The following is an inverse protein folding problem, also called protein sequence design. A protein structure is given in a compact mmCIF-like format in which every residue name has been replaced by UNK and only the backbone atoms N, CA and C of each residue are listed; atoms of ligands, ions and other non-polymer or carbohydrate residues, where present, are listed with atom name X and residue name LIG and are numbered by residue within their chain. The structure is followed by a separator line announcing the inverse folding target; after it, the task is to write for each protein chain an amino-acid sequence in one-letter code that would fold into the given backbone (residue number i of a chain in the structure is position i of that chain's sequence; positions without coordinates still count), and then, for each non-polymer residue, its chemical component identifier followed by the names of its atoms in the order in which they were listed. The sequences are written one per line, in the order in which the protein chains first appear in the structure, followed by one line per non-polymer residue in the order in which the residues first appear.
data_IF_106667881456
#
_entry.id   IF_106667881456
#
_cell.length_a   1.000
_cell.length_b   1.000
_cell.length_c   1.000
_cell.angle_alpha   90.00
_cell.angle_beta   90.00
_cell.angle_gamma   90.00
#
_symmetry.space_group_name_H-M   'P 1'
#
loop_
_entity.id
_entity.type
_entity.pdbx_description
1 polymer ?
#
# COMPACT_ATOMS: atom_id res chain seq x y z
N UNK A 1 23.56 -43.25 13.80
CA UNK A 1 23.32 -43.10 12.37
C UNK A 1 22.08 -41.65 12.65
N UNK A 2 22.63 -40.34 12.43
CA UNK A 2 20.85 -39.79 12.48
C UNK A 2 19.82 -39.64 11.12
N UNK A 3 19.18 -40.08 11.21
CA UNK A 3 17.98 -40.44 10.11
C UNK A 3 17.56 -38.84 9.50
N UNK A 4 16.94 -38.92 8.04
CA UNK A 4 16.93 -37.93 7.11
C UNK A 4 15.97 -36.47 8.34
N UNK A 5 14.71 -37.52 8.91
CA UNK A 5 13.91 -36.92 10.15
C UNK A 5 14.75 -35.68 11.12
N UNK A 6 15.70 -36.09 11.25
CA UNK A 6 16.44 -35.28 12.54
C UNK A 6 17.17 -34.69 11.77
N UNK A 7 18.47 -34.52 10.73
CA UNK A 7 18.73 -33.42 10.44
C UNK A 7 17.62 -32.65 9.34
N UNK A 8 16.49 -32.31 9.10
CA UNK A 8 15.34 -31.80 8.97
C UNK A 8 14.70 -30.51 9.95
N UNK A 9 14.95 -31.26 11.27
CA UNK A 9 14.90 -30.68 12.29
C UNK A 9 15.39 -29.38 12.85
N UNK A 10 17.08 -30.14 12.98
CA UNK A 10 17.75 -29.68 13.02
C UNK A 10 18.03 -28.27 11.70
N UNK A 11 18.05 -28.64 10.43
CA UNK A 11 18.34 -27.67 9.74
C UNK A 11 17.30 -26.38 9.78
N UNK A 12 16.02 -26.58 10.48
CA UNK A 12 15.05 -25.48 10.80
C UNK A 12 15.10 -24.91 11.93
N UNK A 13 15.73 -25.66 13.25
CA UNK A 13 15.90 -25.22 14.51
C UNK A 13 17.42 -23.61 14.26
N UNK A 14 18.11 -24.05 13.68
CA UNK A 14 19.28 -23.27 13.12
C UNK A 14 19.04 -21.96 11.82
N UNK A 15 17.99 -22.18 10.80
CA UNK A 15 16.91 -20.90 10.58
C UNK A 15 16.55 -20.46 11.68
N UNK A 16 15.62 -20.77 12.81
CA UNK A 16 14.99 -20.28 13.55
C UNK A 16 15.75 -19.52 14.81
N UNK A 17 17.21 -20.41 15.34
CA UNK A 17 18.08 -19.64 15.76
C UNK A 17 19.01 -18.33 15.25
N UNK A 18 18.58 -18.24 14.07
CA UNK A 18 19.27 -17.19 13.20
C UNK A 18 18.38 -16.34 13.51
N UNK A 19 17.44 -15.88 13.31
CA UNK A 19 15.73 -15.22 13.21
C UNK A 19 15.68 -14.30 14.28
N UNK A 20 16.10 -15.35 15.71
CA UNK A 20 16.15 -14.98 17.03
C UNK A 20 17.37 -14.00 16.91
N UNK A 21 18.27 -14.48 16.68
CA UNK A 21 19.47 -13.94 17.17
C UNK A 21 19.09 -12.43 15.51
N UNK A 22 18.64 -12.45 14.96
CA UNK A 22 18.52 -11.27 14.12
C UNK A 22 17.78 -10.17 14.67
N UNK A 23 16.76 -10.92 15.86
CA UNK A 23 15.50 -9.62 16.67
C UNK A 23 16.25 -9.52 17.41
N UNK A 24 17.33 -10.38 18.11
CA UNK A 24 17.94 -10.07 19.09
C UNK A 24 18.94 -9.03 19.33
N UNK A 25 19.54 -8.62 17.92
CA UNK A 25 20.39 -7.32 17.64
C UNK A 25 19.39 -6.40 17.13
N UNK A 26 18.41 -6.69 16.40
CA UNK A 26 18.00 -5.44 16.32
C UNK A 26 16.88 -4.26 17.35
N UNK A 27 16.78 -5.40 18.47
CA UNK A 27 16.05 -4.83 19.82
C UNK A 27 17.28 -4.33 20.37
N UNK A 28 18.42 -4.48 20.39
CA UNK A 28 19.97 -3.84 21.28
C UNK A 28 20.15 -3.18 20.27
N UNK A 29 20.03 -3.11 19.13
CA UNK A 29 20.44 -1.69 18.62
C UNK A 29 19.45 -0.12 18.72
N UNK A 30 18.06 -0.79 18.87
CA UNK A 30 16.88 -0.01 19.55
C UNK A 30 17.43 0.55 20.49
N UNK A 31 17.25 0.00 22.29
CA UNK A 31 17.51 0.15 23.29
C UNK A 31 18.79 0.90 23.13
N UNK A 32 20.28 0.48 22.44
CA UNK A 32 21.58 1.26 22.63
C UNK A 32 20.66 2.96 22.06
N UNK A 33 20.26 3.10 21.14
CA UNK A 33 19.20 4.12 20.35
C UNK A 33 19.14 4.70 21.32
N UNK A 34 17.79 4.30 22.22
CA UNK A 34 17.29 4.83 23.04
C UNK A 34 17.49 5.41 24.24
N UNK A 35 18.89 4.68 24.78
CA UNK A 35 19.56 4.82 25.66
C UNK A 35 20.76 6.29 25.70
N UNK A 36 21.59 6.16 24.39
CA UNK A 36 22.33 6.43 23.74
C UNK A 36 22.26 7.85 23.48
N UNK A 37 21.03 8.00 22.35
CA UNK A 37 20.48 9.03 21.64
C UNK A 37 19.46 9.43 21.57
N UNK A 38 18.82 9.57 22.81
CA UNK A 38 17.51 9.80 23.55
C UNK A 38 16.95 11.15 23.10
N UNK A 39 18.15 12.44 22.66
CA UNK A 39 17.84 13.83 22.81
C UNK A 39 17.93 14.13 21.35
N UNK A 40 18.34 12.99 20.08
CA UNK A 40 18.65 12.99 19.07
C UNK A 40 17.36 12.13 18.14
N UNK A 41 17.12 10.98 18.75
CA UNK A 41 16.12 10.41 17.95
C UNK A 41 15.11 10.86 17.47
N UNK A 42 14.76 11.15 15.90
CA UNK A 42 13.87 11.68 15.64
C UNK A 42 12.49 10.69 15.31
N UNK A 43 11.35 10.68 16.06
CA UNK A 43 10.06 9.92 16.12
C UNK A 43 10.10 9.13 13.98
N UNK A 44 10.21 9.41 13.58
CA UNK A 44 10.01 8.66 12.31
C UNK A 44 11.27 7.53 12.11
N UNK A 45 12.32 7.83 12.73
CA UNK A 45 13.48 6.95 12.69
C UNK A 45 13.24 5.43 14.04
N UNK A 46 12.51 6.12 15.27
CA UNK A 46 12.08 5.33 15.76
C UNK A 46 11.17 4.42 15.07
N UNK A 47 10.31 4.99 14.74
CA UNK A 47 9.10 3.84 13.68
C UNK A 47 9.34 3.01 13.65
N UNK A 48 10.63 3.42 12.46
CA UNK A 48 11.23 2.56 11.35
C UNK A 48 12.24 1.30 11.39
N UNK A 49 12.55 1.74 13.18
CA UNK A 49 13.46 0.64 14.20
C UNK A 49 12.05 0.01 14.55
N UNK A 50 11.14 0.14 14.99
CA UNK A 50 9.97 -0.49 15.07
C UNK A 50 9.54 -1.58 14.00
N UNK A 51 9.64 -0.58 13.14
CA UNK A 51 8.78 -1.14 11.78
C UNK A 51 9.62 -2.68 11.53
N UNK A 52 10.94 -2.45 11.50
CA UNK A 52 11.96 -3.69 10.97
C UNK A 52 11.83 -4.58 12.24
N UNK A 53 11.72 -4.52 13.64
CA UNK A 53 11.72 -5.58 14.48
C UNK A 53 10.07 -6.23 14.60
N UNK A 54 9.14 -5.19 14.02
CA UNK A 54 7.79 -5.95 14.15
C UNK A 54 7.87 -7.18 12.58
N UNK A 55 8.47 -6.40 11.63
CA UNK A 55 8.28 -6.88 10.19
C UNK A 55 9.39 -8.96 10.31
N UNK A 56 10.43 -8.61 11.41
CA UNK A 56 11.29 -9.87 11.96
C UNK A 56 10.61 -10.85 12.71
N UNK A 57 9.91 -10.14 13.70
CA UNK A 57 8.94 -11.26 14.62
C UNK A 57 7.78 -11.70 13.44
N UNK A 58 6.91 -10.97 13.11
CA UNK A 58 6.06 -11.08 11.79
C UNK A 58 6.61 -12.79 10.88
N UNK A 59 8.12 -12.24 10.17
CA UNK A 59 8.81 -13.35 9.33
C UNK A 59 8.96 -14.99 10.25
N UNK A 60 9.32 -14.61 12.08
CA UNK A 60 9.20 -15.92 12.82
C UNK A 60 8.29 -16.61 13.10
N UNK A 61 6.76 -15.50 13.04
CA UNK A 61 5.62 -16.47 13.26
C UNK A 61 5.15 -16.99 12.13
N UNK A 62 5.54 -15.91 10.75
CA UNK A 62 5.10 -17.16 9.38
C UNK A 62 5.92 -17.76 9.53
N UNK A 63 7.35 -18.58 9.74
CA UNK A 63 7.99 -19.50 9.82
C UNK A 63 7.47 -20.46 10.86
N UNK A 64 6.94 -20.51 11.72
CA UNK A 64 6.74 -21.39 12.75
C UNK A 64 5.56 -21.96 12.12
N UNK A 65 4.56 -21.35 11.70
CA UNK A 65 3.21 -21.59 10.90
C UNK A 65 3.25 -22.24 9.98
N UNK A 66 4.47 -22.29 9.00
CA UNK A 66 4.73 -22.96 7.72
C UNK A 66 4.23 -24.34 8.17
N UNK A 67 3.53 -25.20 6.71
CA UNK A 67 3.51 -27.06 7.00
C UNK A 67 4.62 -26.87 6.65
N UNK A 68 5.78 -26.48 6.17
CA UNK A 68 7.28 -26.90 5.87
C UNK A 68 8.05 -27.26 7.32
N UNK A 69 7.90 -26.69 8.01
CA UNK A 69 8.29 -26.76 9.29
C UNK A 69 7.99 -28.42 10.35
N UNK A 70 8.74 -28.94 10.62
CA UNK A 70 8.25 -30.53 11.43
C UNK A 70 7.39 -29.91 12.71
N UNK A 71 6.83 -30.90 12.95
CA UNK A 71 5.90 -30.46 13.62
C UNK A 71 6.92 -30.35 15.55
N UNK A 72 6.72 -29.73 15.64
CA UNK A 72 7.58 -29.28 17.09
C UNK A 72 6.96 -29.46 18.33
N UNK A 73 5.85 -29.53 18.30
CA UNK A 73 4.75 -29.74 19.17
C UNK A 73 5.44 -31.74 19.43
N UNK A 74 5.33 -32.23 18.63
CA UNK A 74 5.97 -33.92 19.04
C UNK A 74 7.33 -33.99 19.48
N UNK A 75 7.94 -32.76 20.16
CA UNK A 75 9.32 -32.88 20.45
C UNK A 75 8.73 -32.71 21.80
N UNK A 76 9.85 -33.00 23.16
CA UNK A 76 9.84 -32.89 23.84
C UNK A 76 11.23 -32.04 24.56
N UNK A 77 11.46 -31.09 25.01
CA UNK A 77 13.00 -30.79 24.98
C UNK A 77 13.30 -31.16 27.01
N UNK A 78 14.22 -31.98 27.54
CA UNK A 78 14.50 -32.33 28.77
C UNK A 78 16.01 -32.08 28.76
N UNK A 79 16.29 -31.40 29.73
CA UNK A 79 18.14 -31.50 30.35
C UNK A 79 18.74 -32.63 30.46
N UNK A 80 19.31 -32.97 29.97
CA UNK A 80 20.37 -34.60 29.61
C UNK A 80 21.11 -34.31 30.99
N UNK A 81 22.11 -33.64 31.35
CA UNK A 81 22.98 -33.00 32.41
C UNK A 81 22.34 -31.74 33.09
N UNK A 82 22.85 -32.01 34.50
CA UNK A 82 22.86 -30.65 35.11
C UNK A 82 23.81 -30.03 35.69
N UNK A 83 24.55 -29.58 35.98
CA UNK A 83 26.25 -28.93 36.31
C UNK A 83 25.74 -27.64 36.89
N UNK A 84 26.81 -27.57 37.98
CA UNK A 84 26.46 -25.83 38.88
C UNK A 84 28.02 -25.43 38.30
N UNK A 85 28.76 -26.04 37.85
CA UNK A 85 30.03 -25.53 36.94
C UNK A 85 29.95 -25.30 35.68
N UNK A 86 30.69 -23.56 35.51
CA UNK A 86 30.46 -22.90 34.40
C UNK A 86 31.28 -23.27 32.99
N UNK A 87 30.08 -23.67 32.50
CA UNK A 87 30.38 -23.92 31.07
C UNK A 87 30.52 -22.77 30.03
N UNK A 88 31.70 -22.97 29.27
CA UNK A 88 32.45 -21.93 28.39
C UNK A 88 31.38 -21.58 27.36
N UNK A 89 31.15 -22.90 27.20
CA UNK A 89 30.51 -23.00 25.34
C UNK A 89 29.21 -22.21 25.99
N UNK A 90 28.46 -22.30 27.12
CA UNK A 90 27.05 -22.03 26.81
C UNK A 90 27.13 -20.64 26.87
N UNK A 91 28.09 -19.87 28.04
CA UNK A 91 28.53 -18.56 28.19
C UNK A 91 29.56 -18.16 26.80
N UNK A 92 29.73 -18.71 26.56
CA UNK A 92 29.68 -18.29 24.38
C UNK A 92 28.38 -18.02 23.71
N UNK A 93 27.98 -19.11 23.56
CA UNK A 93 26.44 -19.60 23.22
C UNK A 93 25.65 -18.23 23.43
N UNK A 94 25.47 -17.84 24.88
CA UNK A 94 24.45 -16.64 25.21
C UNK A 94 24.80 -15.62 25.62
N UNK A 95 26.49 -15.09 25.28
CA UNK A 95 26.44 -13.80 25.26
C UNK A 95 27.12 -13.24 26.46
N UNK A 96 27.37 -14.50 27.34
CA UNK A 96 27.41 -13.91 28.62
C UNK A 96 26.63 -13.78 29.75
N UNK A 97 25.37 -14.81 29.59
CA UNK A 97 24.14 -14.58 30.25
C UNK A 97 24.12 -15.83 31.01
N UNK A 98 24.16 -16.64 30.76
CA UNK A 98 24.00 -18.11 31.27
C UNK A 98 25.35 -18.82 31.87
N UNK A 99 25.98 -18.75 32.93
CA UNK A 99 27.00 -19.29 33.36
C UNK A 99 26.93 -20.29 33.18
N UNK A 100 26.73 -21.17 34.06
CA UNK A 100 25.69 -22.92 34.12
C UNK A 100 24.38 -23.10 34.02
N UNK A 101 24.34 -24.45 33.96
CA UNK A 101 22.94 -25.12 33.34
C UNK A 101 22.41 -25.87 34.76
N UNK A 102 21.81 -24.98 35.79
CA UNK A 102 21.95 -25.96 37.34
C UNK A 102 20.46 -25.93 37.66
N UNK A 103 20.54 -26.78 38.67
CA UNK A 103 18.94 -26.97 39.18
C UNK A 103 18.20 -25.73 39.25
N UNK A 104 18.88 -24.35 40.04
CA UNK A 104 17.86 -23.40 40.25
C UNK A 104 17.95 -22.34 39.37
N UNK A 105 18.54 -22.69 37.92
CA UNK A 105 17.81 -21.92 37.11
C UNK A 105 17.33 -22.66 35.68
N UNK A 106 17.51 -24.14 35.39
CA UNK A 106 16.88 -24.36 34.42
C UNK A 106 15.81 -24.27 34.58
N UNK A 107 14.50 -24.42 35.51
CA UNK A 107 13.40 -24.49 35.81
C UNK A 107 12.81 -22.80 35.01
N UNK A 108 13.60 -21.75 35.09
CA UNK A 108 13.63 -20.41 34.11
C UNK A 108 13.35 -20.40 32.90
N UNK A 109 14.74 -21.01 32.51
CA UNK A 109 15.25 -21.24 31.11
C UNK A 109 14.06 -22.02 30.17
N UNK A 110 13.65 -23.02 31.09
CA UNK A 110 12.63 -24.02 30.10
C UNK A 110 11.41 -23.65 30.23
N UNK A 111 10.79 -22.15 31.24
CA UNK A 111 9.52 -22.02 31.23
C UNK A 111 8.73 -22.10 30.42
N UNK A 112 7.85 -22.62 29.93
CA UNK A 112 6.69 -22.14 28.87
C UNK A 112 5.37 -21.25 29.38
N UNK A 113 5.28 -21.22 30.96
CA UNK A 113 4.40 -20.27 31.38
C UNK A 113 4.63 -19.03 31.00
N UNK A 114 3.72 -18.32 30.48
CA UNK A 114 3.26 -17.02 30.25
C UNK A 114 4.19 -15.73 31.17
N UNK A 115 4.19 -14.98 30.84
CA UNK A 115 4.28 -13.59 31.42
C UNK A 115 3.04 -13.09 32.56
N UNK A 116 3.44 -13.09 33.88
CA UNK A 116 2.02 -12.92 34.81
C UNK A 116 1.13 -11.90 34.19
N UNK A 117 1.39 -10.92 33.41
CA UNK A 117 0.63 -9.52 32.89
C UNK A 117 -0.05 -10.24 31.65
N UNK A 118 0.43 -11.29 31.02
CA UNK A 118 -0.26 -12.05 29.57
C UNK A 118 -0.83 -13.05 30.40
N UNK A 119 -0.26 -13.86 31.30
CA UNK A 119 -1.55 -14.79 31.62
C UNK A 119 -3.02 -14.13 32.22
N UNK A 120 -2.31 -12.77 32.82
CA UNK A 120 -3.68 -12.12 33.27
C UNK A 120 -5.22 -11.95 32.19
N UNK A 121 -4.61 -11.36 31.50
CA UNK A 121 -4.97 -11.27 30.16
C UNK A 121 -5.93 -12.06 29.97
N UNK A 122 -4.80 -13.38 29.22
CA UNK A 122 -5.54 -13.80 28.78
C UNK A 122 -6.51 -15.29 29.89
N UNK A 123 -6.76 -14.64 31.16
CA UNK A 123 -7.95 -15.22 31.75
C UNK A 123 -8.60 -14.41 31.66
N UNK A 124 -8.65 -13.32 31.82
CA UNK A 124 -9.89 -12.12 31.43
C UNK A 124 -10.53 -12.62 29.97
N UNK A 125 -9.14 -12.73 29.06
CA UNK A 125 -10.35 -13.32 27.58
C UNK A 125 -11.08 -14.22 27.75
N UNK A 126 -10.68 -15.43 28.64
CA UNK A 126 -11.21 -16.96 28.69
C UNK A 126 -12.32 -16.70 29.71
N UNK A 127 -12.56 -15.68 30.31
CA UNK A 127 -13.71 -15.52 31.67
C UNK A 127 -14.34 -14.85 30.67
N UNK A 128 -14.04 -14.01 29.57
CA UNK A 128 -15.27 -13.13 28.31
C UNK A 128 -15.58 -14.51 27.68
N UNK A 129 -14.96 -15.26 27.07
CA UNK A 129 -15.16 -16.69 26.22
C UNK A 129 -16.43 -17.22 26.94
N UNK A 130 -16.58 -17.43 28.04
CA UNK A 130 -17.13 -18.24 28.90
C UNK A 130 -18.60 -17.78 28.74
N UNK A 131 -18.30 -16.34 28.77
CA UNK A 131 -19.61 -15.83 28.47
C UNK A 131 -20.92 -15.65 27.52
N UNK A 132 -19.70 -15.91 26.83
CA UNK A 132 -20.88 -16.01 25.00
C UNK A 132 -21.29 -17.43 24.70
N UNK A 133 -22.05 -17.58 24.32
CA UNK A 133 -22.83 -18.43 23.88
C UNK A 133 -22.24 -18.79 22.17
N UNK A 134 -21.68 -20.08 22.07
CA UNK A 134 -20.74 -20.65 20.56
C UNK A 134 -21.62 -20.30 19.68
N UNK A 135 -22.98 -20.34 19.67
CA UNK A 135 -23.89 -19.97 18.27
C UNK A 135 -24.05 -18.72 18.31
N UNK A 136 -24.14 -17.97 18.86
CA UNK A 136 -23.92 -16.38 18.62
C UNK A 136 -22.86 -16.26 18.54
N UNK A 137 -21.47 -16.52 18.72
CA UNK A 137 -20.49 -16.32 18.36
C UNK A 137 -19.45 -16.52 17.10
N UNK A 138 -20.27 -17.30 16.81
CA UNK A 138 -20.13 -18.30 15.28
C UNK A 138 -20.72 -17.35 14.07
N UNK A 139 -22.25 -17.25 14.62
CA UNK A 139 -22.69 -15.80 14.23
C UNK A 139 -21.88 -14.70 13.65
N UNK A 140 -21.31 -14.21 14.42
CA UNK A 140 -21.05 -12.97 14.63
C UNK A 140 -19.87 -12.95 14.07
N UNK A 141 -19.17 -13.96 14.03
CA UNK A 141 -17.73 -13.91 13.23
C UNK A 141 -18.11 -14.37 11.59
N UNK A 142 -19.07 -14.81 11.49
CA UNK A 142 -19.45 -14.93 10.44
C UNK A 142 -19.65 -13.54 9.47
N UNK A 143 -20.48 -13.12 10.30
CA UNK A 143 -21.45 -11.65 9.97
C UNK A 143 -19.62 -10.41 10.21
N UNK A 144 -19.09 -10.54 10.86
CA UNK A 144 -17.78 -9.59 10.97
C UNK A 144 -17.08 -10.44 10.03
N UNK A 145 -16.63 -11.22 9.38
CA UNK A 145 -15.80 -11.90 8.00
C UNK A 145 -16.31 -11.21 6.93
N UNK A 146 -17.54 -11.30 6.83
CA UNK A 146 -18.44 -10.68 6.04
C UNK A 146 -18.19 -9.40 5.46
N UNK A 147 -18.71 -8.70 6.55
CA UNK A 147 -18.14 -7.14 6.47
C UNK A 147 -16.95 -7.12 6.24
N UNK A 148 -15.79 -7.62 6.71
CA UNK A 148 -14.39 -7.15 6.49
C UNK A 148 -14.01 -7.61 5.24
N UNK A 149 -14.37 -8.47 4.63
CA UNK A 149 -14.54 -8.81 3.26
C UNK A 149 -15.24 -7.66 2.15
N UNK A 150 -16.17 -7.39 2.39
CA UNK A 150 -16.95 -6.56 1.77
C UNK A 150 -15.86 -5.37 1.52
N UNK A 151 -15.42 -4.77 2.39
CA UNK A 151 -14.28 -3.18 3.16
C UNK A 151 -13.22 -3.47 1.72
N UNK A 152 -12.29 -4.80 2.01
CA UNK A 152 -11.28 -4.95 1.09
C UNK A 152 -11.40 -4.89 -0.07
N UNK A 153 -13.07 -5.81 -0.37
CA UNK A 153 -13.34 -5.53 -2.16
C UNK A 153 -13.70 -3.97 -2.25
N UNK A 154 -14.12 -3.80 -1.40
CA UNK A 154 -14.01 -1.81 -2.20
C UNK A 154 -13.10 -1.27 -2.22
N UNK A 155 -12.18 -1.56 -1.31
CA UNK A 155 -10.93 -0.87 -0.82
C UNK A 155 -9.90 -0.96 -2.91
N UNK A 156 -10.00 -2.49 -2.78
CA UNK A 156 -9.54 -3.08 -3.81
C UNK A 156 -10.02 -2.72 -5.45
N UNK A 157 -11.26 -2.09 -5.67
CA UNK A 157 -11.82 -1.59 -6.64
C UNK A 157 -11.51 0.10 -6.65
N UNK A 158 -11.52 0.31 -5.60
CA UNK A 158 -11.22 1.65 -5.49
C UNK A 158 -9.93 2.19 -6.23
N UNK A 159 -8.94 1.24 -5.74
CA UNK A 159 -7.40 1.07 -5.96
C UNK A 159 -7.28 0.71 -7.41
N UNK A 160 -7.77 -0.52 -8.03
CA UNK A 160 -7.91 -0.51 -9.42
C UNK A 160 -8.65 0.57 -10.59
N UNK A 161 -10.10 1.36 -10.15
CA UNK A 161 -10.13 2.21 -10.70
C UNK A 161 -9.21 3.75 -10.40
N UNK A 162 -8.70 4.02 -9.53
CA UNK A 162 -7.81 5.20 -9.16
C UNK A 162 -6.42 4.58 -10.14
N UNK A 163 -5.44 2.87 -10.01
CA UNK A 163 -4.81 2.97 -11.31
C UNK A 163 -5.25 3.72 -12.85
N UNK A 164 -6.72 2.47 -13.08
CA UNK A 164 -6.74 2.85 -14.14
C UNK A 164 -7.36 4.13 -14.84
N UNK A 165 -7.58 5.00 -13.93
CA UNK A 165 -7.48 6.79 -14.43
C UNK A 165 -6.73 7.46 -14.51
N UNK A 166 -5.49 6.82 -14.09
CA UNK A 166 -3.93 7.02 -13.88
C UNK A 166 -3.50 7.02 -15.32
N UNK A 167 -4.37 5.90 -15.99
CA UNK A 167 -3.33 5.11 -17.03
C UNK A 167 -4.25 5.96 -18.18
N UNK A 168 -5.46 6.45 -18.04
CA UNK A 168 -6.59 7.13 -18.86
C UNK A 168 -6.24 8.46 -19.46
N UNK A 169 -5.56 8.99 -17.67
CA UNK A 169 -5.17 10.48 -18.37
C UNK A 169 -4.04 10.62 -19.29
N UNK A 170 -2.87 9.48 -19.48
CA UNK A 170 -1.78 9.40 -19.99
C UNK A 170 -2.54 9.11 -21.66
N UNK A 171 -3.40 8.49 -21.90
CA UNK A 171 -3.97 8.43 -23.24
C UNK A 171 -5.22 9.42 -23.27
N UNK A 172 -5.27 10.79 -23.05
CA UNK A 172 -6.35 11.38 -23.72
C UNK A 172 -5.46 12.10 -24.31
N UNK A 173 -6.17 12.65 -25.71
CA UNK A 173 -6.19 12.98 -26.87
C UNK A 173 -5.53 14.78 -26.22
N UNK A 174 -4.42 14.79 -27.04
CA UNK A 174 -3.77 15.86 -27.03
C UNK A 174 -4.80 17.27 -26.85
N UNK A 175 -4.73 17.67 -25.30
CA UNK A 175 -5.91 19.05 -25.38
C UNK A 175 -4.98 20.35 -26.04
N UNK A 176 -4.14 20.57 -26.33
CA UNK A 176 -3.38 21.41 -26.85
C UNK A 176 -1.82 21.13 -27.55
N UNK A 177 -2.23 21.90 -29.13
CA UNK A 177 -1.06 21.81 -30.03
C UNK A 177 -0.54 23.10 -29.64
N UNK A 178 0.88 23.11 -29.97
CA UNK A 178 1.96 24.19 -29.72
C UNK A 178 1.65 24.62 -31.30
N UNK A 179 1.79 23.56 -32.21
CA UNK A 179 1.77 23.96 -33.72
C UNK A 179 0.61 24.52 -34.29
N UNK A 180 -0.57 24.19 -33.73
CA UNK A 180 -2.19 25.04 -33.30
C UNK A 180 -1.96 25.96 -33.02
N UNK A 181 -1.51 26.66 -31.49
CA UNK A 181 -1.31 27.61 -31.28
C UNK A 181 0.07 28.53 -31.75
N UNK A 182 0.44 28.15 -32.42
CA UNK A 182 1.65 29.31 -33.28
C UNK A 182 0.93 29.41 -34.65
N UNK A 183 -0.10 29.11 -35.43
CA UNK A 183 -0.62 29.05 -36.87
C UNK A 183 -1.84 30.15 -36.24
N UNK A 184 -2.45 30.25 -35.17
CA UNK A 184 -3.32 31.18 -34.34
C UNK A 184 -2.37 32.62 -34.28
N UNK A 185 -1.56 32.26 -33.69
CA UNK A 185 -0.60 33.67 -33.34
C UNK A 185 -0.39 34.13 -34.68
N UNK A 186 0.30 33.43 -35.94
CA UNK A 186 0.71 33.94 -37.63
C UNK A 186 -0.42 34.70 -37.74
N UNK A 187 -1.57 33.78 -37.85
CA UNK A 187 -2.77 34.34 -38.56
C UNK A 187 -3.56 35.80 -37.98
N UNK A 188 -3.50 36.01 -36.43
CA UNK A 188 -3.38 36.61 -35.72
C UNK A 188 -2.79 38.22 -35.99
N UNK A 189 -1.30 37.87 -35.89
CA UNK A 189 -0.33 38.63 -36.15
C UNK A 189 -0.03 39.26 -37.53
N UNK A 190 -0.04 38.73 -38.53
CA UNK A 190 0.43 38.72 -40.03
C UNK A 190 -0.80 38.62 -40.72
N UNK A 191 -2.20 37.78 -40.78
CA UNK A 191 -3.31 37.63 -41.41
C UNK A 191 -3.28 36.86 -42.47
N UNK A 192 -1.67 35.91 -42.48
CA UNK A 192 -1.32 34.82 -43.11
C UNK A 192 -2.43 33.59 -42.57
N UNK A 193 -3.24 33.31 -44.10
CA UNK A 193 -4.66 32.11 -43.78
C UNK A 193 -5.41 32.51 -43.71
N UNK A 194 -6.03 33.83 -43.33
CA UNK A 194 -7.25 34.09 -43.70
C UNK A 194 -7.53 34.53 -45.63
N UNK A 195 -8.36 33.55 -46.12
CA UNK A 195 -8.68 33.92 -47.36
C UNK A 195 -9.72 34.49 -47.55
N UNK A 196 -9.83 36.11 -48.06
CA UNK A 196 -11.00 36.83 -48.32
C UNK A 196 -11.63 36.16 -49.74
N UNK A 197 -12.82 35.79 -49.27
CA UNK A 197 -14.13 35.47 -50.54
C UNK A 197 -13.92 35.54 -51.92
N UNK A 198 -13.48 34.70 -52.78
CA UNK A 198 -13.63 34.95 -53.78
C UNK A 198 -14.73 35.38 -55.15
N UNK A 199 -15.75 36.38 -55.23
CA UNK A 199 -16.99 37.15 -55.14
C UNK A 199 -17.39 38.33 -55.64
N UNK A 200 -16.24 38.88 -55.88
CA UNK A 200 -17.00 39.84 -56.63
C UNK A 200 -16.32 40.18 -58.16
N UNK A 201 -17.49 39.40 -59.11
CA UNK A 201 -17.22 40.08 -60.56
C UNK A 201 -17.75 41.71 -60.59
N UNK A 202 -17.24 42.28 -61.09
CA UNK A 202 -17.53 43.46 -61.89
C UNK A 202 -17.88 43.20 -63.19
N UNK A 203 -19.14 43.95 -63.34
CA UNK A 203 -19.54 44.25 -64.66
C UNK A 203 -20.18 45.61 -65.31
N UNK A 204 -20.35 46.52 -66.37
CA UNK A 204 -20.48 47.73 -65.94
C UNK A 204 -21.77 47.55 -67.13
N UNK A 205 -23.08 48.21 -66.74
CA UNK A 205 -23.60 49.19 -68.02
C UNK A 205 -25.49 49.64 -67.42
N UNK A 206 -26.06 50.60 -67.78
CA UNK A 206 -27.02 51.63 -67.07
C UNK A 206 -28.12 51.53 -68.05
N UNK A 207 -29.34 52.02 -66.56
CA UNK A 207 -30.61 52.83 -66.81
C UNK A 207 -31.59 52.53 -65.25
N UNK A 208 -32.35 53.39 -65.58
CA UNK A 208 -32.91 53.64 -64.16
C UNK A 208 -34.28 53.58 -64.22
N UNK A 209 -34.90 53.11 -62.85
CA UNK A 209 -36.06 52.92 -62.35
C UNK A 209 -36.17 52.68 -60.66
N UNK A 210 -36.54 54.15 -59.87
CA UNK A 210 -36.98 54.26 -58.69
C UNK A 210 -38.36 54.24 -58.58
N UNK A 211 -38.43 54.19 -57.02
CA UNK A 211 -38.36 53.91 -56.43
C UNK A 211 -40.07 52.96 -55.57
N UNK A 212 -39.75 52.13 -54.67
CA UNK A 212 -41.38 52.09 -53.79
C UNK A 212 -40.67 51.25 -52.55
N UNK A 213 -40.76 52.14 -51.32
CA UNK A 213 -40.10 51.44 -50.55
C UNK A 213 -41.69 50.43 -49.50
N UNK A 214 -41.01 49.30 -48.80
CA UNK A 214 -41.58 48.96 -47.53
C UNK A 214 -40.79 48.25 -46.62
N UNK A 215 -40.59 48.12 -45.29
CA UNK A 215 -40.00 47.72 -44.41
C UNK A 215 -39.69 46.27 -43.80
N UNK A 216 -38.72 45.90 -43.56
CA UNK A 216 -38.77 44.78 -42.01
C UNK A 216 -38.37 43.04 -42.14
N UNK A 217 -37.08 42.70 -42.07
CA UNK A 217 -36.70 41.92 -41.29
C UNK A 217 -35.35 42.08 -41.21
N UNK A 218 -34.70 41.75 -40.01
CA UNK A 218 -33.60 41.63 -39.24
C UNK A 218 -32.92 39.99 -39.99
N UNK A 219 -32.20 40.13 -40.59
CA UNK A 219 -31.50 38.78 -40.85
C UNK A 219 -30.43 38.26 -39.38
N UNK A 220 -30.32 37.38 -39.05
CA UNK A 220 -29.21 37.05 -38.37
C UNK A 220 -27.83 37.08 -38.77
N UNK A 221 -26.76 37.35 -38.62
CA UNK A 221 -25.42 36.97 -39.07
C UNK A 221 -24.39 35.81 -39.18
N UNK A 222 -25.02 35.59 -40.30
CA UNK A 222 -24.32 34.58 -40.81
C UNK A 222 -22.66 34.11 -40.80
N UNK A 223 -22.56 33.36 -39.51
CA UNK A 223 -20.82 33.26 -39.44
C UNK A 223 -20.32 32.58 -40.73
N UNK A 224 -19.30 33.38 -41.55
CA UNK A 224 -18.65 32.86 -42.38
C UNK A 224 -17.93 31.03 -41.84
N UNK A 225 -18.45 30.55 -43.06
CA UNK A 225 -17.83 29.48 -43.05
C UNK A 225 -16.33 28.83 -42.84
N UNK A 226 -15.50 28.72 -41.76
CA UNK A 226 -14.22 28.25 -41.80
C UNK A 226 -13.67 27.52 -42.57
N UNK A 227 -12.73 27.37 -43.27
CA UNK A 227 -12.67 25.99 -44.03
C UNK A 227 -10.93 25.72 -43.60
N UNK A 228 -11.04 25.74 -42.46
CA UNK A 228 -10.00 24.95 -41.23
C UNK A 228 -10.68 23.80 -40.62
N UNK A 229 -10.50 22.58 -41.69
CA UNK A 229 -11.07 20.96 -41.02
C UNK A 229 -10.74 21.04 -39.39
N UNK A 230 -11.13 21.27 -38.54
CA UNK A 230 -10.87 20.87 -37.13
C UNK A 230 -11.50 19.70 -36.86
N UNK A 231 -10.91 18.43 -36.45
CA UNK A 231 -11.56 17.35 -35.74
C UNK A 231 -11.82 16.96 -34.37
N UNK A 232 -12.60 18.54 -34.39
CA UNK A 232 -12.94 18.73 -32.54
C UNK A 232 -14.04 17.86 -32.16
N UNK A 233 -14.11 16.26 -32.19
CA UNK A 233 -15.32 15.91 -31.64
C UNK A 233 -15.39 16.91 -30.24
N UNK A 234 -17.08 17.24 -30.17
CA UNK A 234 -17.65 18.56 -29.32
C UNK A 234 -17.98 17.42 -28.14
N UNK A 235 -16.59 17.25 -27.43
CA UNK A 235 -16.85 16.26 -26.30
C UNK A 235 -18.13 17.08 -25.09
N UNK A 236 -18.74 16.16 -25.27
CA UNK A 236 -20.05 16.40 -24.57
C UNK A 236 -19.68 16.80 -23.28
N UNK A 237 -20.51 18.19 -22.92
CA UNK A 237 -20.56 18.98 -21.58
C UNK A 237 -20.89 18.13 -20.31
N UNK A 238 -19.61 17.31 -20.24
CA UNK A 238 -18.99 17.19 -18.18
C UNK A 238 -18.59 18.21 -17.44
N UNK A 239 -19.95 18.97 -17.30
CA UNK A 239 -19.73 19.71 -15.77
C UNK A 239 -18.83 18.62 -14.94
N UNK A 240 -18.16 19.63 -14.36
CA UNK A 240 -17.57 18.65 -13.33
C UNK A 240 -17.89 18.74 -11.70
N UNK A 241 -19.32 19.11 -12.03
CA UNK A 241 -19.83 19.64 -10.30
C UNK A 241 -21.52 19.58 -11.03
N UNK A 242 -22.32 18.23 -10.91
CA UNK A 242 -23.58 18.22 -10.93
C UNK A 242 -23.96 17.83 -9.22
N UNK A 243 -24.45 18.73 -9.22
CA UNK A 243 -25.25 18.50 -7.53
C UNK A 243 -26.45 17.47 -8.20
#
# INVERSE_FOLDING_TARGET
MQGPSERHVDAVLDVMSQRVSDIKNSLEAMVHKLERESHLVDWPSYLDSYSVISAQIYTLLKLLRNDKTPILRNYQTLPLQLSAEPDDQLLKATDGRVPSFSHDFVPNALRTKPDPEIEAKQVTLETRMTQINSDTAMKQINNHNKVVKNVIDLLSQAKENWDSDAISRTSQPQTSSINETHQLVVALGTGRGIKNAPGRTAQPGPSPTLPTQQPQQMSPAGKAPSGIKTNIKSAGQMHPYGR
#
